data_IF_994612648466
#
_entry.id   IF_994612648466
#
_cell.length_a   1.000
_cell.length_b   1.000
_cell.length_c   1.000
_cell.angle_alpha   90.00
_cell.angle_beta   90.00
_cell.angle_gamma   90.00
#
_symmetry.space_group_name_H-M   'P 1'
#
loop_
_entity.id
_entity.type
_entity.pdbx_description
1 polymer ?
#
# COMPACT_ATOMS: atom_id res chain seq x y z
N UNK A 1 25.58 7.84 8.13
CA UNK A 1 26.07 8.70 7.96
C UNK A 1 26.06 8.25 6.14
N UNK A 2 26.75 9.75 5.58
CA UNK A 2 26.67 9.42 3.77
C UNK A 2 28.06 8.17 3.29
N UNK A 3 28.66 7.46 4.81
CA UNK A 3 29.70 6.57 4.75
C UNK A 3 28.99 5.23 4.50
N UNK A 4 27.93 5.31 5.15
CA UNK A 4 26.82 3.96 5.53
C UNK A 4 26.45 3.66 3.83
N UNK A 5 25.97 4.43 3.34
CA UNK A 5 25.17 4.68 1.58
C UNK A 5 26.31 4.10 0.66
N UNK A 6 27.51 4.75 0.46
CA UNK A 6 28.48 4.03 -0.03
C UNK A 6 28.92 2.93 -0.13
N UNK A 7 28.76 2.47 1.16
CA UNK A 7 29.10 0.87 1.51
C UNK A 7 28.05 0.12 0.89
N UNK A 8 26.94 0.46 0.92
CA UNK A 8 25.35 -0.30 0.59
C UNK A 8 25.20 -0.24 -0.82
N UNK A 9 26.12 0.64 -1.73
CA UNK A 9 26.38 0.88 -2.96
C UNK A 9 27.23 0.19 -3.91
N UNK A 10 28.23 0.07 -2.88
CA UNK A 10 29.56 -0.88 -3.19
C UNK A 10 29.14 -2.37 -3.34
N UNK A 11 28.43 -2.84 -1.92
CA UNK A 11 27.93 -4.19 -1.62
C UNK A 11 27.02 -4.52 -2.45
N UNK A 12 25.94 -3.61 -3.25
CA UNK A 12 24.65 -4.16 -4.29
C UNK A 12 25.60 -4.59 -5.46
N UNK A 13 26.96 -3.94 -6.21
CA UNK A 13 27.73 -4.12 -7.30
C UNK A 13 28.14 -5.37 -7.57
N UNK A 14 28.20 -6.25 -6.18
CA UNK A 14 29.08 -7.73 -5.90
C UNK A 14 28.17 -8.66 -5.39
N UNK A 15 26.57 -8.43 -4.97
CA UNK A 15 25.71 -8.87 -4.34
C UNK A 15 24.67 -9.40 -5.63
N UNK A 16 24.94 -11.01 -5.65
CA UNK A 16 23.76 -11.72 -6.50
C UNK A 16 22.77 -12.23 -6.39
N UNK A 17 22.14 -12.26 -5.15
CA UNK A 17 20.68 -12.46 -4.52
C UNK A 17 19.80 -11.50 -4.34
N UNK A 18 19.07 -11.76 -5.30
CA UNK A 18 17.91 -10.15 -5.50
C UNK A 18 17.14 -10.31 -4.23
N UNK A 19 17.04 -10.80 -3.85
CA UNK A 19 16.27 -9.79 -2.22
C UNK A 19 17.32 -9.47 -1.41
N UNK A 20 18.73 -9.34 -1.22
CA UNK A 20 19.90 -8.96 -0.71
C UNK A 20 19.85 -7.71 -1.35
N UNK A 21 19.65 -7.53 -2.43
CA UNK A 21 19.85 -6.42 -3.29
C UNK A 21 18.65 -4.83 -3.52
N UNK A 22 17.24 -6.16 -3.28
CA UNK A 22 16.19 -5.43 -2.92
C UNK A 22 16.26 -4.59 -1.27
N UNK A 23 16.65 -5.06 -0.88
CA UNK A 23 16.60 -4.61 1.18
C UNK A 23 17.56 -3.62 1.03
N UNK A 24 18.88 -3.53 0.14
CA UNK A 24 20.17 -2.75 0.24
C UNK A 24 19.44 -1.24 -0.04
N UNK A 25 18.44 -1.22 -1.66
CA UNK A 25 17.62 -0.32 -1.89
C UNK A 25 16.65 0.52 -1.34
N UNK A 26 15.75 -0.68 -0.88
CA UNK A 26 14.85 -0.34 0.23
C UNK A 26 15.62 0.55 1.61
N UNK A 27 16.55 0.05 1.90
CA UNK A 27 17.27 0.79 2.88
C UNK A 27 17.91 2.09 2.26
N UNK A 28 18.14 2.68 1.58
CA UNK A 28 18.66 3.74 0.71
C UNK A 28 17.55 4.56 0.80
N UNK A 29 16.38 3.88 0.11
CA UNK A 29 14.90 4.59 -0.10
C UNK A 29 14.53 5.41 1.54
N UNK A 30 14.20 4.44 3.06
CA UNK A 30 14.11 4.65 3.70
C UNK A 30 14.82 5.73 4.49
N UNK A 31 16.08 6.35 3.57
CA UNK A 31 16.53 7.45 4.57
C UNK A 31 16.09 8.66 3.94
N UNK A 32 15.40 9.13 3.11
CA UNK A 32 14.59 9.90 2.82
C UNK A 32 15.19 10.86 2.45
N UNK A 33 16.82 10.75 1.80
CA UNK A 33 17.82 11.97 1.71
C UNK A 33 17.99 12.51 0.59
N UNK A 34 17.62 13.72 0.02
CA UNK A 34 17.28 13.86 -1.45
C UNK A 34 18.83 13.74 -1.98
N UNK A 35 19.98 13.46 -1.13
CA UNK A 35 21.14 13.20 -2.05
C UNK A 35 21.68 11.74 -2.46
N UNK A 36 20.33 10.72 -2.03
CA UNK A 36 20.04 9.04 -2.71
C UNK A 36 19.45 9.22 -3.93
N UNK A 37 18.82 10.18 -4.18
CA UNK A 37 17.86 10.44 -5.33
C UNK A 37 18.96 10.08 -6.50
N UNK A 38 19.82 10.40 -7.12
CA UNK A 38 20.80 9.91 -7.92
C UNK A 38 21.31 8.26 -8.15
N UNK A 39 21.71 7.96 -6.64
CA UNK A 39 21.58 6.62 -6.93
C UNK A 39 20.43 5.54 -6.90
N UNK A 40 19.11 5.98 -6.46
CA UNK A 40 18.08 5.58 -6.90
C UNK A 40 17.70 5.69 -8.56
N UNK A 41 18.35 6.48 -8.87
CA UNK A 41 17.99 6.40 -10.46
C UNK A 41 19.09 5.45 -11.49
N UNK A 42 19.83 5.53 -11.23
CA UNK A 42 20.41 4.51 -11.23
C UNK A 42 20.03 3.09 -11.52
N UNK A 43 19.08 2.63 -10.16
CA UNK A 43 18.86 1.32 -10.04
C UNK A 43 17.40 1.18 -10.99
N UNK A 44 16.92 2.51 -11.64
CA UNK A 44 16.31 2.64 -12.64
C UNK A 44 15.97 1.96 -13.65
N UNK A 45 17.68 1.52 -14.32
CA UNK A 45 18.45 0.99 -15.27
C UNK A 45 18.74 -0.24 -15.26
N UNK A 46 18.38 -1.29 -14.03
CA UNK A 46 18.69 -2.25 -13.82
C UNK A 46 17.89 -3.66 -14.15
N UNK A 47 18.63 -4.44 -14.79
CA UNK A 47 18.10 -5.69 -15.57
C UNK A 47 16.58 -6.30 -14.67
N UNK A 48 16.74 -6.49 -13.62
CA UNK A 48 15.91 -7.17 -12.83
C UNK A 48 14.46 -5.81 -12.60
N UNK A 49 13.44 -6.26 -13.00
CA UNK A 49 12.41 -5.58 -12.53
C UNK A 49 12.06 -5.37 -11.55
N UNK A 50 12.42 -6.14 -10.78
CA UNK A 50 12.06 -6.18 -8.76
C UNK A 50 12.97 -5.52 -8.05
N UNK A 51 13.85 -5.15 -8.61
CA UNK A 51 14.91 -3.82 -8.38
C UNK A 51 14.36 -2.56 -8.79
N UNK A 52 13.93 -2.31 -10.11
CA UNK A 52 13.28 -0.70 -10.91
C UNK A 52 12.19 -1.21 -9.73
N UNK A 53 11.23 -1.89 -9.94
CA UNK A 53 10.49 -1.80 -8.37
C UNK A 53 10.64 -1.30 -6.87
N UNK A 54 11.62 -1.75 -6.89
CA UNK A 54 12.40 -0.94 -5.52
C UNK A 54 12.56 0.22 -5.53
N UNK A 55 13.45 0.70 -6.42
CA UNK A 55 13.62 2.14 -6.73
C UNK A 55 12.72 2.93 -6.95
N UNK A 56 11.65 2.82 -7.67
CA UNK A 56 10.71 3.35 -7.95
C UNK A 56 9.87 3.56 -6.64
N UNK A 57 9.43 2.41 -5.53
CA UNK A 57 9.12 2.89 -4.48
C UNK A 57 10.12 3.72 -3.76
N UNK A 58 11.38 4.05 -3.71
CA UNK A 58 12.03 4.78 -3.09
C UNK A 58 12.05 5.75 -3.53
N UNK A 59 12.18 6.40 -4.94
CA UNK A 59 11.97 7.84 -5.57
C UNK A 59 10.59 8.26 -5.14
N UNK A 60 9.31 7.49 -4.35
CA UNK A 60 7.72 8.09 -4.52
C UNK A 60 8.00 9.23 -3.06
N UNK A 61 8.87 8.96 -1.86
CA UNK A 61 8.64 9.85 -1.19
C UNK A 61 9.74 11.64 -1.85
N UNK A 62 9.57 12.19 -2.84
CA UNK A 62 10.17 12.91 -3.32
C UNK A 62 9.27 13.13 -4.59
N UNK A 63 7.89 12.78 -4.19
CA UNK A 63 6.80 13.06 -5.12
C UNK A 63 6.27 13.92 -5.43
N UNK A 64 6.61 15.00 -6.69
CA UNK A 64 6.20 16.31 -6.45
C UNK A 64 7.56 16.91 -7.17
N UNK A 65 8.72 16.07 -7.21
CA UNK A 65 9.81 16.76 -7.54
C UNK A 65 10.48 16.88 -8.99
N UNK A 66 10.14 17.22 -10.23
CA UNK A 66 10.59 17.66 -11.57
C UNK A 66 11.41 16.34 -12.08
N UNK A 67 12.46 16.48 -11.47
CA UNK A 67 13.70 15.32 -11.70
C UNK A 67 13.06 14.17 -11.80
N UNK A 68 12.55 13.77 -10.07
CA UNK A 68 12.27 12.41 -10.26
C UNK A 68 11.18 12.06 -11.34
N UNK A 69 9.78 13.10 -11.70
CA UNK A 69 9.29 13.00 -12.40
C UNK A 69 9.70 12.64 -13.96
N UNK A 70 10.79 13.46 -14.58
CA UNK A 70 10.94 12.80 -15.60
C UNK A 70 11.99 12.00 -16.17
N UNK A 71 12.61 10.92 -14.99
CA UNK A 71 13.10 9.93 -14.61
C UNK A 71 12.17 8.99 -14.42
N UNK A 72 10.59 8.86 -14.20
CA UNK A 72 10.09 7.56 -13.64
C UNK A 72 8.77 7.81 -14.97
N UNK A 73 9.10 8.76 -15.83
CA UNK A 73 7.59 9.20 -17.13
C UNK A 73 7.88 8.60 -17.87
N UNK A 74 8.96 7.90 -18.54
CA UNK A 74 9.30 6.92 -19.16
C UNK A 74 9.32 5.43 -18.62
N UNK A 75 9.29 5.27 -17.66
CA UNK A 75 8.53 3.76 -17.20
C UNK A 75 7.06 3.34 -17.13
N UNK A 76 6.18 4.35 -17.78
CA UNK A 76 5.22 3.89 -17.83
C UNK A 76 5.39 2.90 -19.55
N UNK A 77 6.20 3.11 -20.39
CA UNK A 77 6.47 2.23 -21.36
C UNK A 77 7.27 0.83 -21.18
N UNK A 78 7.88 0.73 -20.32
CA UNK A 78 8.73 -0.04 -19.76
C UNK A 78 8.33 -1.57 -20.30
N UNK A 79 9.49 -2.41 -20.69
CA UNK A 79 8.94 -3.53 -21.53
C UNK A 79 8.42 -4.71 -20.08
N UNK A 80 8.72 -4.63 -18.96
CA UNK A 80 8.02 -5.94 -18.02
C UNK A 80 6.99 -4.84 -17.78
N UNK A 81 5.60 -5.74 -17.37
CA UNK A 81 4.85 -5.21 -17.17
C UNK A 81 4.28 -4.84 -15.74
N UNK A 82 4.97 -5.48 -14.88
CA UNK A 82 5.33 -5.08 -13.32
C UNK A 82 5.91 -3.91 -13.00
N UNK A 83 6.85 -3.37 -13.19
CA UNK A 83 7.40 -2.42 -13.94
C UNK A 83 6.35 -1.37 -14.34
N UNK A 84 5.09 -1.67 -15.11
CA UNK A 84 4.13 -1.34 -15.59
C UNK A 84 2.96 -0.56 -14.74
N UNK A 85 2.77 -1.54 -14.01
CA UNK A 85 1.80 -1.61 -13.21
C UNK A 85 2.33 -1.10 -11.83
N UNK A 86 3.19 -0.95 -11.27
CA UNK A 86 3.77 -0.35 -9.96
C UNK A 86 4.33 0.94 -10.42
N UNK A 87 4.67 2.00 -11.56
CA UNK A 87 4.63 2.74 -11.65
C UNK A 87 3.32 3.35 -12.11
N UNK A 88 2.28 3.12 -12.29
CA UNK A 88 1.14 3.57 -12.82
C UNK A 88 0.33 3.94 -11.37
N UNK A 89 0.25 2.30 -10.72
CA UNK A 89 -0.39 2.20 -9.49
C UNK A 89 -0.07 3.68 -8.44
N UNK A 90 1.28 3.43 -8.25
CA UNK A 90 1.78 4.05 -7.07
C UNK A 90 2.25 5.65 -7.81
N UNK A 91 2.53 6.02 -8.75
CA UNK A 91 2.65 7.38 -9.07
C UNK A 91 2.00 7.92 -9.72
N UNK A 92 1.13 7.54 -11.05
CA UNK A 92 0.16 8.14 -12.13
C UNK A 92 -1.57 8.12 -11.34
N UNK A 93 -1.39 7.49 -10.87
CA UNK A 93 -3.13 6.38 -10.12
C UNK A 93 -3.68 7.71 -9.68
N UNK A 94 -2.72 8.27 -8.76
CA UNK A 94 -3.18 9.78 -8.11
C UNK A 94 -3.67 11.18 -8.93
N UNK A 95 -3.21 10.77 -10.13
CA UNK A 95 -3.58 11.88 -11.08
C UNK A 95 -5.28 11.37 -11.81
N UNK A 96 -5.89 10.31 -11.66
CA UNK A 96 -6.70 10.01 -12.79
C UNK A 96 -7.86 9.53 -11.74
N UNK A 97 -8.17 9.70 -10.28
CA UNK A 97 -9.02 9.92 -9.75
C UNK A 97 -9.71 11.00 -9.69
N UNK A 98 -11.05 10.78 -10.43
CA UNK A 98 -11.82 12.15 -10.33
C UNK A 98 -12.55 12.12 -8.76
N UNK A 99 -12.04 13.35 -8.18
CA UNK A 99 -12.69 13.69 -6.95
C UNK A 99 -14.01 13.83 -7.18
N UNK A 100 -15.01 12.27 -6.24
CA UNK A 100 -16.31 12.06 -5.99
C UNK A 100 -16.66 13.55 -5.77
N UNK A 101 -17.63 14.08 -6.57
CA UNK A 101 -18.18 15.12 -6.17
C UNK A 101 -19.38 14.62 -5.47
N UNK A 102 -19.77 13.69 -5.20
CA UNK A 102 -21.26 12.99 -4.42
C UNK A 102 -21.18 13.17 -2.87
N UNK A 103 -22.12 13.60 -2.53
CA UNK A 103 -22.63 14.21 -1.24
C UNK A 103 -22.44 12.44 -0.72
N UNK A 104 -21.81 12.70 0.53
CA UNK A 104 -21.90 11.32 1.21
C UNK A 104 -22.69 11.47 2.45
N UNK A 105 -23.16 10.28 2.98
CA UNK A 105 -24.06 10.53 4.14
C UNK A 105 -23.04 10.64 5.43
N UNK A 106 -23.31 10.95 6.14
CA UNK A 106 -22.30 11.64 7.50
C UNK A 106 -22.65 10.50 8.33
N UNK A 107 -21.76 10.53 9.52
CA UNK A 107 -21.96 9.73 10.41
C UNK A 107 -22.23 10.36 11.77
N UNK A 108 -23.50 9.59 12.39
CA UNK A 108 -24.33 10.02 13.30
C UNK A 108 -23.16 10.62 14.89
N UNK A 109 -23.43 11.75 15.27
CA UNK A 109 -22.38 12.40 16.43
C UNK A 109 -22.37 11.00 16.96
N UNK A 110 -23.22 10.16 17.76
CA UNK A 110 -23.50 9.01 18.67
C UNK A 110 -22.37 7.75 18.26
N UNK A 111 -21.95 7.85 17.51
CA UNK A 111 -20.89 7.16 16.61
C UNK A 111 -19.70 7.58 16.26
N UNK A 112 -19.54 8.48 16.63
CA UNK A 112 -18.03 9.57 16.77
C UNK A 112 -17.34 8.96 18.40
N UNK A 113 -15.82 8.63 17.82
CA UNK A 113 -14.61 8.53 19.05
C UNK A 113 -15.51 7.73 19.92
N UNK A 114 -16.27 6.82 19.46
CA UNK A 114 -16.64 5.43 20.71
C UNK A 114 -16.27 4.20 20.29
N UNK A 115 -16.27 3.27 21.13
CA UNK A 115 -15.49 2.07 21.17
C UNK A 115 -17.08 1.27 21.39
N UNK A 116 -17.14 0.61 20.66
CA UNK A 116 -18.75 -0.37 20.48
C UNK A 116 -18.25 -1.77 21.47
N UNK A 117 -18.78 -2.36 22.31
CA UNK A 117 -18.71 -3.67 22.40
C UNK A 117 -19.89 -4.74 22.21
N UNK A 118 -20.08 -5.15 21.05
CA UNK A 118 -21.45 -6.03 20.26
C UNK A 118 -20.43 -6.83 19.03
N UNK A 119 -21.94 -7.24 18.76
CA UNK A 119 -21.05 -8.16 17.36
C UNK A 119 -21.34 -6.94 16.36
N UNK A 120 -20.30 -7.22 15.49
CA UNK A 120 -20.06 -6.44 14.08
C UNK A 120 -20.88 -6.00 13.19
N UNK A 121 -21.59 -7.45 13.15
CA UNK A 121 -22.97 -7.17 12.33
C UNK A 121 -24.01 -7.03 12.54
N UNK A 122 -24.05 -6.53 14.45
CA UNK A 122 -25.45 -6.16 14.87
C UNK A 122 -24.98 -4.65 15.20
N UNK A 123 -23.70 -4.15 15.34
CA UNK A 123 -23.43 -3.33 15.61
C UNK A 123 -22.97 -2.17 14.37
N UNK A 124 -22.96 -2.63 12.87
CA UNK A 124 -22.99 -1.84 11.94
C UNK A 124 -24.06 -1.65 10.84
N UNK A 125 -25.34 -2.23 11.43
CA UNK A 125 -26.69 -2.07 11.32
C UNK A 125 -26.98 -0.16 11.68
N UNK A 126 -26.34 0.44 12.59
CA UNK A 126 -26.12 1.29 12.83
C UNK A 126 -25.72 2.25 12.38
N UNK A 127 -24.71 1.93 11.06
CA UNK A 127 -23.75 3.09 10.73
C UNK A 127 -24.69 3.32 9.18
N UNK A 128 -24.97 4.55 9.01
CA UNK A 128 -25.39 4.75 7.43
C UNK A 128 -24.38 4.65 6.53
N UNK A 129 -25.33 4.27 5.28
CA UNK A 129 -24.13 3.93 3.90
C UNK A 129 -23.55 4.79 3.55
N UNK A 130 -22.28 4.63 3.21
CA UNK A 130 -21.32 5.45 2.37
C UNK A 130 -20.63 6.43 3.79
N UNK A 131 -20.90 6.28 4.87
CA UNK A 131 -20.53 7.40 6.33
C UNK A 131 -18.88 7.15 6.38
N UNK A 132 -18.74 6.25 6.06
CA UNK A 132 -17.33 5.86 6.86
C UNK A 132 -16.14 6.27 5.64
N UNK A 133 -14.93 6.79 5.61
CA UNK A 133 -13.96 7.03 4.95
C UNK A 133 -12.74 5.85 5.19
N UNK A 134 -12.66 5.35 6.10
CA UNK A 134 -11.57 4.32 5.96
C UNK A 134 -11.99 3.34 6.94
N UNK A 135 -12.69 1.85 6.71
CA UNK A 135 -12.31 1.03 7.31
C UNK A 135 -11.33 0.08 7.77
N UNK A 136 -10.53 -0.06 8.85
CA UNK A 136 -9.56 -1.00 9.23
C UNK A 136 -9.53 -2.28 9.73
N UNK A 137 -9.54 -3.33 9.83
CA UNK A 137 -9.77 -4.84 11.08
C UNK A 137 -8.96 -5.58 10.04
N UNK A 138 -8.90 -6.93 11.41
CA UNK A 138 -8.06 -7.95 11.18
C UNK A 138 -9.11 -8.99 11.69
N UNK A 139 -9.61 -9.54 10.49
CA UNK A 139 -10.82 -10.64 11.27
C UNK A 139 -10.13 -12.14 11.50
N UNK A 140 -10.69 -12.56 12.45
CA UNK A 140 -10.09 -13.86 13.19
C UNK A 140 -9.84 -14.61 11.94
N UNK A 141 -8.52 -15.39 12.54
CA UNK A 141 -8.49 -16.50 11.54
C UNK A 141 -8.67 -17.91 11.77
N UNK A 142 -9.42 -18.53 10.86
CA UNK A 142 -10.06 -19.83 10.78
C UNK A 142 -9.46 -20.67 11.62
N UNK A 143 -9.83 -20.58 12.98
CA UNK A 143 -9.62 -22.34 14.45
C UNK A 143 -8.29 -21.66 14.43
N UNK A 144 -7.23 -20.50 14.24
CA UNK A 144 -5.92 -20.64 14.14
C UNK A 144 -5.47 -20.45 15.95
N UNK A 145 -6.98 -19.87 16.62
CA UNK A 145 -6.87 -19.44 18.18
C UNK A 145 -8.05 -19.63 19.45
N UNK A 146 -8.04 -19.70 20.22
CA UNK A 146 -9.51 -20.36 21.16
C UNK A 146 -10.37 -18.89 21.10
N UNK A 147 -10.25 -17.93 20.71
CA UNK A 147 -11.41 -16.70 20.60
C UNK A 147 -12.36 -16.77 19.39
N UNK A 148 -12.23 -17.43 18.19
CA UNK A 148 -12.87 -18.02 17.01
C UNK A 148 -13.06 -19.52 16.69
N UNK A 149 -14.21 -19.83 17.29
CA UNK A 149 -14.27 -21.27 16.72
C UNK A 149 -15.29 -21.36 16.01
N UNK A 150 -15.11 -22.06 14.35
CA UNK A 150 -15.96 -21.80 13.69
C UNK A 150 -16.09 -23.36 13.52
N UNK A 151 -17.65 -24.04 13.47
CA UNK A 151 -17.95 -25.44 13.08
C UNK A 151 -17.44 -26.06 11.43
N UNK A 152 -17.43 -25.10 10.89
CA UNK A 152 -16.88 -25.69 9.37
C UNK A 152 -15.99 -24.14 8.77
N UNK A 153 -15.16 -24.88 7.95
CA UNK A 153 -14.33 -23.70 6.82
C UNK A 153 -15.84 -22.68 6.34
N UNK A 154 -17.29 -23.43 5.65
CA UNK A 154 -18.04 -23.10 4.80
C UNK A 154 -18.39 -21.80 6.13
N UNK A 155 -18.81 -22.45 7.05
CA UNK A 155 -19.59 -21.33 8.33
C UNK A 155 -18.16 -20.10 8.94
N UNK A 156 -17.78 -20.22 8.57
CA UNK A 156 -16.48 -19.32 8.80
C UNK A 156 -16.06 -18.24 7.21
N UNK A 157 -16.04 -18.78 6.38
CA UNK A 157 -16.76 -18.15 5.27
C UNK A 157 -18.14 -17.54 4.92
N UNK A 158 -19.05 -17.47 6.03
CA UNK A 158 -20.45 -16.85 5.71
C UNK A 158 -20.43 -16.28 6.36
N UNK A 159 -19.78 -16.12 7.85
CA UNK A 159 -19.61 -15.45 8.52
C UNK A 159 -18.64 -13.72 8.01
N UNK A 160 -17.66 -14.26 7.18
CA UNK A 160 -16.99 -13.49 6.81
C UNK A 160 -17.26 -12.26 6.00
N UNK A 161 -18.17 -12.68 4.48
CA UNK A 161 -18.98 -12.13 3.73
C UNK A 161 -20.17 -11.32 4.24
N UNK A 162 -20.59 -11.99 5.61
CA UNK A 162 -21.74 -10.94 5.90
C UNK A 162 -20.98 -9.70 6.62
N UNK A 163 -20.08 -9.84 7.32
CA UNK A 163 -18.94 -8.48 7.94
C UNK A 163 -18.75 -7.91 6.70
N UNK A 164 -17.79 -8.49 5.63
CA UNK A 164 -17.59 -7.85 4.55
C UNK A 164 -18.69 -6.84 3.89
N UNK A 165 -19.81 -7.77 3.67
CA UNK A 165 -21.11 -6.91 2.96
C UNK A 165 -21.22 -5.96 4.04
N UNK A 166 -21.39 -5.93 5.07
CA UNK A 166 -21.75 -4.54 6.01
C UNK A 166 -20.01 -3.52 5.74
N UNK A 167 -18.96 -4.06 6.05
CA UNK A 167 -18.31 -2.83 5.81
C UNK A 167 -17.94 -2.35 4.64
N UNK A 168 -18.18 -3.22 3.17
CA UNK A 168 -18.51 -2.38 1.53
C UNK A 168 -19.59 -1.57 1.62
N UNK A 169 -20.73 -1.59 2.54
CA UNK A 169 -21.99 -0.83 2.50
C UNK A 169 -21.71 0.35 3.28
N UNK A 170 -21.43 0.64 4.38
CA UNK A 170 -20.57 1.65 5.20
C UNK A 170 -19.61 2.49 4.64
N UNK A 171 -18.64 1.72 3.88
CA UNK A 171 -17.52 2.28 3.45
C UNK A 171 -17.62 3.63 2.26
N UNK A 172 -17.40 4.51 2.52
CA UNK A 172 -17.46 5.77 1.00
C UNK A 172 -16.45 4.84 -0.06
N UNK A 173 -17.22 5.49 -1.18
CA UNK A 173 -16.12 4.96 -2.92
C UNK A 173 -15.12 5.91 -2.74
#
# INVERSE_FOLDING_TARGET
GNSDIKKLAELYKTEKDTTVRREIISSIGRQRKPENKALLFDFLEDEDPKIVCQAIRGLLVFSGDKEVEQHLRPLINHPNEMVRTVIYKEYFAKESTPKSTLSHAATHDFLKNVVVNADVRQALKFVPDESVHLTFTSPPYYNARDYSIYPSYQAYLEFLDEVFRETHRITKE
#
